data_IF_278663365280
#
_entry.id   IF_278663365280
#
_cell.length_a   1.000
_cell.length_b   1.000
_cell.length_c   1.000
_cell.angle_alpha   90.00
_cell.angle_beta   90.00
_cell.angle_gamma   90.00
#
_symmetry.space_group_name_H-M   'P 1'
#
loop_
_entity.id
_entity.type
_entity.pdbx_description
1 polymer ?
#
# COMPACT_ATOMS: atom_id res chain seq x y z
N UNK A 1 -36.00 13.37 -14.67
CA UNK A 1 -35.75 12.84 -13.16
C UNK A 1 -34.95 11.22 -14.12
N UNK A 2 -33.96 11.27 -14.23
CA UNK A 2 -32.84 9.69 -13.97
C UNK A 2 -31.60 10.25 -14.36
N UNK A 3 -30.81 10.12 -12.91
CA UNK A 3 -29.21 9.87 -12.95
C UNK A 3 -29.13 8.47 -13.45
N UNK A 4 -28.11 8.36 -14.32
CA UNK A 4 -27.73 7.16 -14.35
C UNK A 4 -27.42 6.83 -13.07
N UNK A 5 -27.60 5.55 -12.57
CA UNK A 5 -27.05 4.93 -11.21
C UNK A 5 -25.64 4.15 -12.01
N UNK A 6 -24.53 4.89 -11.55
CA UNK A 6 -23.48 4.02 -11.70
C UNK A 6 -23.62 3.33 -10.02
N UNK A 7 -23.61 1.93 -10.96
CA UNK A 7 -23.77 0.47 -10.06
C UNK A 7 -22.15 0.05 -9.78
N UNK A 8 -21.16 0.47 -8.94
CA UNK A 8 -20.57 0.39 -9.04
C UNK A 8 -20.46 -0.74 -7.62
N UNK A 9 -20.17 -1.89 -8.24
CA UNK A 9 -20.30 -2.56 -7.57
C UNK A 9 -19.16 -2.64 -5.99
N UNK A 10 -19.44 -3.50 -4.66
CA UNK A 10 -18.74 -2.86 -3.53
C UNK A 10 -17.31 -3.34 -3.66
N UNK A 11 -16.17 -2.85 -3.59
CA UNK A 11 -15.11 -3.04 -3.46
C UNK A 11 -14.98 -4.38 -2.72
N UNK A 12 -13.87 -5.16 -2.84
CA UNK A 12 -13.65 -6.70 -2.25
C UNK A 12 -13.51 -5.88 -1.02
N UNK A 13 -13.25 -7.18 0.54
CA UNK A 13 -12.50 -6.33 1.43
C UNK A 13 -11.37 -6.68 1.41
N UNK A 14 -10.24 -6.19 2.31
CA UNK A 14 -8.94 -6.50 1.63
C UNK A 14 -8.49 -7.56 1.87
N UNK A 15 -9.18 -8.70 2.64
CA UNK A 15 -8.93 -9.88 2.60
C UNK A 15 -9.04 -10.32 1.58
N UNK A 16 -9.60 -10.07 0.77
CA UNK A 16 -10.11 -10.63 -0.48
C UNK A 16 -9.31 -10.60 -1.83
N UNK A 17 -9.21 -9.24 -1.85
CA UNK A 17 -8.07 -8.60 -2.71
C UNK A 17 -6.93 -9.19 -2.97
N UNK A 18 -6.71 -9.52 -4.81
CA UNK A 18 -5.66 -10.39 -5.07
C UNK A 18 -4.58 -9.56 -5.39
N UNK A 19 -3.65 -9.37 -5.03
CA UNK A 19 -2.40 -8.38 -5.24
C UNK A 19 -1.82 -8.63 -6.97
N UNK A 20 -2.35 -9.91 -7.66
CA UNK A 20 -1.77 -9.80 -9.00
C UNK A 20 -3.32 -8.96 -9.96
N UNK A 21 -4.45 -8.27 -9.32
CA UNK A 21 -5.55 -7.74 -9.73
C UNK A 21 -4.66 -6.17 -9.73
N UNK A 22 -4.74 -5.97 -11.47
CA UNK A 22 -4.84 -4.30 -12.01
C UNK A 22 -5.74 -3.52 -10.68
N UNK A 23 -6.45 -3.52 -10.22
CA UNK A 23 -7.44 -2.93 -9.24
C UNK A 23 -6.45 -2.63 -7.84
N UNK A 24 -5.31 -3.51 -7.91
CA UNK A 24 -4.74 -2.87 -6.52
C UNK A 24 -3.34 -3.40 -6.61
N UNK A 25 -3.03 -1.93 -6.83
CA UNK A 25 -1.28 -1.42 -7.06
C UNK A 25 -0.47 -1.99 -5.68
N UNK A 26 0.47 -2.70 -6.17
CA UNK A 26 1.29 -2.78 -5.15
C UNK A 26 2.83 -2.17 -4.40
N UNK A 27 2.77 -0.93 -5.45
CA UNK A 27 3.74 0.40 -5.01
C UNK A 27 3.83 0.89 -6.41
N UNK A 28 4.78 2.05 -6.54
CA UNK A 28 5.10 3.07 -7.94
C UNK A 28 5.71 2.04 -8.47
N UNK A 29 5.46 2.73 -10.06
CA UNK A 29 6.21 2.41 -11.22
C UNK A 29 7.71 2.32 -10.78
N UNK A 30 8.35 1.52 -12.13
CA UNK A 30 9.95 1.72 -11.58
C UNK A 30 10.46 2.71 -12.28
N UNK A 31 10.92 3.95 -11.65
CA UNK A 31 11.95 5.07 -11.88
C UNK A 31 10.38 6.15 -11.30
N UNK A 32 10.18 5.78 -10.60
CA UNK A 32 8.94 7.04 -10.02
C UNK A 32 9.78 6.60 -8.32
N UNK A 33 9.47 7.94 -7.62
CA UNK A 33 9.82 8.32 -6.52
C UNK A 33 8.80 7.47 -5.54
N UNK A 34 9.52 6.77 -4.58
CA UNK A 34 8.50 5.91 -3.88
C UNK A 34 8.25 7.42 -2.70
N UNK A 35 6.45 7.39 -2.20
CA UNK A 35 6.27 8.02 -1.42
C UNK A 35 7.03 8.00 -0.24
N UNK A 36 7.60 9.68 0.95
CA UNK A 36 7.69 9.75 2.07
C UNK A 36 6.54 9.28 3.11
N UNK A 37 7.07 8.28 4.12
CA UNK A 37 6.08 7.97 5.04
C UNK A 37 6.87 8.07 6.46
N UNK A 38 5.94 7.99 7.00
CA UNK A 38 5.99 7.75 8.60
C UNK A 38 5.73 6.31 9.24
N UNK A 39 6.22 5.44 9.98
CA UNK A 39 5.01 4.19 10.37
C UNK A 39 6.20 4.00 11.95
N UNK A 40 5.39 3.18 12.73
CA UNK A 40 5.55 2.37 13.66
C UNK A 40 6.43 1.69 13.57
N UNK A 41 7.53 1.38 14.27
CA UNK A 41 8.66 -0.03 14.42
C UNK A 41 7.94 -1.03 15.22
N UNK A 42 8.65 -2.21 15.36
CA UNK A 42 8.07 -3.13 16.71
C UNK A 42 7.96 -2.91 17.83
N UNK A 43 8.84 -1.58 18.39
CA UNK A 43 9.54 -1.37 19.70
C UNK A 43 8.09 0.04 20.02
N UNK A 44 7.49 0.30 19.20
CA UNK A 44 6.49 1.80 19.42
C UNK A 44 7.14 2.78 18.70
N UNK A 45 8.78 3.11 18.27
CA UNK A 45 9.18 4.18 17.87
C UNK A 45 8.42 4.79 16.29
N UNK A 46 8.21 5.81 16.15
CA UNK A 46 8.15 6.67 14.91
C UNK A 46 9.47 6.46 13.79
N UNK A 47 8.97 5.98 13.14
CA UNK A 47 10.46 5.65 12.16
C UNK A 47 10.00 6.86 10.77
N UNK A 48 10.92 7.51 10.27
CA UNK A 48 10.58 7.84 8.90
C UNK A 48 11.43 7.20 7.85
N UNK A 49 10.82 7.28 6.48
CA UNK A 49 11.15 6.23 6.04
C UNK A 49 12.85 6.82 4.96
N UNK A 50 13.00 7.95 4.47
CA UNK A 50 13.28 9.26 4.11
C UNK A 50 14.94 9.03 4.86
N UNK A 51 14.45 9.63 5.87
CA UNK A 51 15.81 9.91 7.19
C UNK A 51 16.47 8.51 8.14
N UNK A 52 15.51 7.60 7.65
CA UNK A 52 16.19 6.26 8.40
C UNK A 52 16.70 5.68 7.12
N UNK A 53 16.10 5.39 5.77
CA UNK A 53 17.48 5.06 4.75
C UNK A 53 18.51 6.12 4.15
N UNK A 54 18.35 7.61 4.66
CA UNK A 54 19.49 8.36 4.18
C UNK A 54 19.99 8.08 2.72
N UNK A 55 21.17 8.03 2.12
CA UNK A 55 21.96 7.87 1.36
C UNK A 55 21.60 6.54 0.58
N UNK A 56 21.37 5.55 1.63
CA UNK A 56 21.16 4.52 0.84
C UNK A 56 20.21 3.74 0.43
N UNK A 57 20.56 2.49 -0.82
CA UNK A 57 19.11 2.34 -1.00
C UNK A 57 18.76 0.78 0.42
N UNK A 58 17.13 1.19 -0.55
CA UNK A 58 16.22 -0.01 0.57
C UNK A 58 15.68 -0.83 -0.25
N UNK A 59 15.00 -1.92 0.51
CA UNK A 59 13.95 -2.57 0.05
C UNK A 59 12.69 -2.22 1.06
N UNK A 60 11.81 -2.34 0.59
CA UNK A 60 10.11 -2.00 1.20
C UNK A 60 9.19 -3.46 0.92
N UNK A 61 8.69 -3.59 1.82
CA UNK A 61 7.99 -5.58 1.84
C UNK A 61 6.23 -5.47 2.29
N UNK A 62 5.56 -5.27 1.66
CA UNK A 62 4.24 -5.14 1.98
C UNK A 62 4.14 -6.55 1.98
N UNK A 63 3.45 -6.84 2.94
CA UNK A 63 3.27 -8.08 4.14
C UNK A 63 1.49 -8.04 4.61
N UNK A 64 1.06 -9.12 4.72
CA UNK A 64 -0.32 -9.22 5.30
C UNK A 64 -0.03 -10.38 5.73
N UNK A 65 -0.65 -10.31 7.37
CA UNK A 65 -0.42 -12.00 8.10
C UNK A 65 -1.68 -12.74 7.46
N UNK A 66 -1.34 -14.15 7.70
CA UNK A 66 -2.25 -14.92 6.94
C UNK A 66 -2.96 -15.25 8.71
N UNK A 67 -4.34 -14.63 8.66
CA UNK A 67 -5.15 -15.66 9.38
C UNK A 67 -5.67 -17.00 9.21
N UNK A 68 -5.60 -17.91 9.63
CA UNK A 68 -6.59 -18.76 9.60
C UNK A 68 -7.32 -19.09 10.59
#
# INVERSE_FOLDING_TARGET
MTQPTDDVAPEPPPTQRNPTDDHFPTGPEVGMVLPDFTLTDQHGNAVNFQESRGSRRALVLFHRSARW
#
